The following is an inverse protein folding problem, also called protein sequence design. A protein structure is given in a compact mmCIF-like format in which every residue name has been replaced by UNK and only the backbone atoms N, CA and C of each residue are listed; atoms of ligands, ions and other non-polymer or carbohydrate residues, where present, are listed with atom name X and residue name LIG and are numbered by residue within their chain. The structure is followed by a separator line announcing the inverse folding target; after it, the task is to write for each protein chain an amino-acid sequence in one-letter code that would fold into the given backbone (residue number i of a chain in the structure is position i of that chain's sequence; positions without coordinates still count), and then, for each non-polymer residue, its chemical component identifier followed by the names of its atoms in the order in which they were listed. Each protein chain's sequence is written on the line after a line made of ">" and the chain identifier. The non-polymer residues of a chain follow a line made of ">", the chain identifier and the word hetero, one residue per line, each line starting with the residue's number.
data_IF_690155631739
#
_entry.id   IF_690155631739
#
_cell.length_a   1.000
_cell.length_b   1.000
_cell.length_c   1.000
_cell.angle_alpha   90.00
_cell.angle_beta   90.00
_cell.angle_gamma   90.00
#
_symmetry.space_group_name_H-M   'P 1'
#
loop_
_entity.id
_entity.type
_entity.pdbx_description
1 polymer ?
#
# COMPACT_ATOMS: atom_id res chain seq x y z
N UNK A 1 -9.37 19.69 -2.62
CA UNK A 1 -10.45 20.00 -1.14
C UNK A 1 -10.17 19.25 -0.45
N UNK A 2 -10.15 18.32 -0.34
CA UNK A 2 -10.81 16.87 0.43
C UNK A 2 -9.33 16.89 1.85
N UNK A 3 -7.85 17.12 1.18
CA UNK A 3 -6.81 16.63 2.30
C UNK A 3 -6.71 17.76 2.73
N UNK A 4 -7.09 19.27 2.83
CA UNK A 4 -6.91 20.69 3.57
C UNK A 4 -6.99 20.49 5.06
N UNK A 5 -7.92 19.74 5.40
CA UNK A 5 -8.60 18.95 6.85
C UNK A 5 -7.61 19.00 7.57
N UNK A 6 -6.75 18.11 7.06
CA UNK A 6 -5.65 17.22 7.84
C UNK A 6 -4.57 18.15 8.26
N UNK A 7 -4.70 19.69 8.02
CA UNK A 7 -3.36 20.27 7.74
C UNK A 7 -2.07 20.03 7.67
N UNK A 8 -0.61 20.27 8.39
CA UNK A 8 0.35 19.58 8.38
C UNK A 8 0.72 17.92 7.90
N UNK A 9 -0.62 17.51 8.58
CA UNK A 9 -0.57 16.00 8.31
C UNK A 9 -0.51 15.39 7.05
N UNK A 10 -1.45 16.07 6.30
CA UNK A 10 -1.91 15.66 4.73
C UNK A 10 -1.02 14.48 3.96
N UNK A 11 0.43 15.34 3.97
CA UNK A 11 1.57 14.56 3.39
C UNK A 11 1.71 13.40 3.73
N UNK A 12 1.63 12.88 4.91
CA UNK A 12 2.11 11.96 5.35
C UNK A 12 0.74 10.88 5.40
N UNK A 13 -0.35 11.05 5.15
CA UNK A 13 -1.85 10.33 5.04
C UNK A 13 -1.89 9.85 3.81
N UNK A 14 -2.36 10.84 2.68
CA UNK A 14 -2.32 10.95 1.24
C UNK A 14 -1.33 11.32 0.33
N UNK A 15 -0.69 10.72 -1.09
CA UNK A 15 -0.23 12.05 -1.75
C UNK A 15 -1.52 12.83 -2.54
N UNK A 16 -0.07 13.89 -2.56
CA UNK A 16 -1.27 14.90 -3.99
C UNK A 16 -1.98 14.17 -4.75
N UNK A 17 -3.08 14.93 -5.30
CA UNK A 17 -4.03 14.47 -6.30
C UNK A 17 -3.10 14.24 -7.59
N UNK A 18 -2.21 15.77 -8.13
CA UNK A 18 -1.36 15.48 -9.35
C UNK A 18 -0.41 14.71 -9.07
N UNK A 19 0.55 14.26 -7.66
CA UNK A 19 1.16 12.93 -7.75
C UNK A 19 0.61 11.60 -8.11
N UNK A 20 -0.29 11.58 -7.90
CA UNK A 20 -1.14 10.04 -8.08
C UNK A 20 -1.74 9.78 -8.95
N UNK A 21 -2.28 10.63 -9.74
CA UNK A 21 -2.45 10.72 -11.31
C UNK A 21 -1.13 10.57 -11.96
N UNK A 22 -0.02 11.45 -11.84
CA UNK A 22 1.05 10.36 -12.96
C UNK A 22 1.66 9.69 -12.27
N UNK A 23 1.30 9.30 -10.99
CA UNK A 23 1.58 7.65 -10.85
C UNK A 23 0.63 6.78 -11.33
N UNK A 24 -0.30 7.04 -11.51
CA UNK A 24 -1.49 6.11 -12.34
C UNK A 24 -0.76 6.06 -13.95
N UNK A 25 -0.47 7.04 -14.50
CA UNK A 25 -0.48 7.23 -15.63
C UNK A 25 0.74 6.23 -16.40
N UNK A 26 1.67 5.67 -15.53
CA UNK A 26 3.32 5.17 -15.38
C UNK A 26 2.80 4.37 -16.85
N UNK A 27 3.97 4.22 -18.37
CA UNK A 27 3.44 3.19 -18.76
C UNK A 27 3.70 1.90 -17.84
N UNK A 28 2.81 0.87 -18.47
CA UNK A 28 2.41 -0.20 -17.56
C UNK A 28 2.19 -1.71 -18.84
N UNK A 29 2.97 -2.64 -19.11
CA UNK A 29 2.38 -3.61 -20.01
C UNK A 29 2.31 -5.20 -19.04
N UNK A 30 1.01 -4.97 -18.40
CA UNK A 30 0.34 -6.55 -18.07
C UNK A 30 0.89 -7.91 -17.66
N UNK A 31 1.74 -8.37 -18.74
CA UNK A 31 2.04 -9.55 -20.08
C UNK A 31 3.73 -9.74 -19.55
N UNK A 32 4.38 -8.62 -19.20
CA UNK A 32 5.82 -8.51 -19.06
C UNK A 32 6.06 -8.27 -17.70
N UNK A 33 5.14 -7.06 -17.23
CA UNK A 33 5.72 -6.67 -15.54
C UNK A 33 5.39 -7.69 -14.74
N UNK A 34 6.43 -7.99 -13.98
CA UNK A 34 6.26 -9.01 -12.70
C UNK A 34 7.70 -9.00 -11.47
N UNK A 35 7.38 -9.43 -10.28
CA UNK A 35 8.18 -9.86 -9.35
C UNK A 35 8.91 -11.07 -9.67
N UNK A 36 10.05 -11.02 -9.40
CA UNK A 36 11.06 -12.55 -9.43
C UNK A 36 11.64 -12.48 -8.19
N UNK A 37 11.59 -14.09 -7.57
CA UNK A 37 11.84 -13.63 -6.11
C UNK A 37 13.94 -13.84 -5.80
N UNK A 38 14.23 -12.90 -5.09
CA UNK A 38 15.51 -12.68 -4.78
C UNK A 38 16.19 -12.82 -3.38
N UNK A 39 17.29 -13.79 -3.37
CA UNK A 39 18.08 -14.40 -1.74
C UNK A 39 18.11 -13.15 -0.58
N UNK A 40 18.18 -11.40 -1.57
CA UNK A 40 18.80 -10.40 -0.70
C UNK A 40 17.45 -9.67 -0.79
N UNK A 41 17.04 -9.40 -1.47
CA UNK A 41 15.56 -8.39 -1.10
C UNK A 41 14.03 -9.07 -1.00
N UNK A 42 14.13 -10.16 -1.12
CA UNK A 42 12.89 -11.30 -1.37
C UNK A 42 12.48 -11.30 -2.59
N UNK A 43 12.18 -10.07 -3.34
CA UNK A 43 11.47 -10.01 -4.67
C UNK A 43 12.23 -8.81 -5.29
N UNK A 44 12.25 -8.78 -6.70
CA UNK A 44 12.44 -7.93 -7.39
C UNK A 44 11.28 -7.53 -8.03
N UNK A 45 11.55 -6.42 -8.53
CA UNK A 45 10.81 -5.83 -9.95
C UNK A 45 11.48 -6.42 -11.42
N UNK A 46 10.59 -6.89 -12.27
CA UNK A 46 11.21 -6.84 -13.53
C UNK A 46 10.46 -6.69 -14.85
N UNK A 47 10.88 -7.22 -15.60
CA UNK A 47 10.41 -7.40 -17.16
C UNK A 47 10.75 -8.61 -17.79
N UNK A 48 9.96 -9.90 -18.08
CA UNK A 48 9.54 -10.89 -18.79
C UNK A 48 10.32 -10.71 -20.07
N UNK A 49 11.02 -11.42 -20.50
CA UNK A 49 12.06 -10.97 -21.72
C UNK A 49 11.53 -12.59 -22.33
N UNK A 50 12.08 -13.04 -21.83
CA UNK A 50 11.50 -14.83 -22.87
C UNK A 50 10.71 -15.93 -21.76
N UNK A 51 9.90 -16.53 -22.21
CA UNK A 51 9.70 -18.01 -22.07
C UNK A 51 10.03 -19.14 -22.61
N UNK A 52 10.64 -20.34 -21.51
CA UNK A 52 11.44 -21.61 -22.56
C UNK A 52 11.08 -22.54 -21.49
N UNK A 53 10.85 -23.18 -21.60
CA UNK A 53 10.41 -24.62 -21.15
C UNK A 53 10.64 -25.06 -19.72
N UNK A 54 9.46 -24.10 -19.24
CA UNK A 54 9.28 -23.77 -17.92
C UNK A 54 10.17 -22.73 -17.02
N UNK A 55 11.51 -22.41 -17.67
CA UNK A 55 11.99 -21.20 -17.39
C UNK A 55 11.50 -19.85 -17.91
N UNK A 56 11.67 -18.85 -16.76
CA UNK A 56 11.47 -17.39 -17.53
C UNK A 56 12.41 -16.33 -17.01
N UNK A 57 12.97 -15.89 -18.18
CA UNK A 57 13.78 -14.85 -18.13
C UNK A 57 13.45 -13.32 -17.97
N UNK A 58 13.69 -13.12 -16.93
CA UNK A 58 13.55 -11.42 -16.29
C UNK A 58 14.28 -10.71 -16.24
N UNK A 59 14.26 -8.99 -16.49
CA UNK A 59 15.44 -8.05 -16.74
C UNK A 59 14.71 -7.51 -15.35
N UNK A 60 15.90 -7.48 -14.88
CA UNK A 60 15.10 -6.78 -13.59
C UNK A 60 15.60 -5.42 -13.67
N UNK A 61 14.84 -4.28 -13.09
CA UNK A 61 14.53 -2.93 -13.30
C UNK A 61 15.69 -2.29 -13.02
N UNK A 62 16.07 -2.86 -11.53
CA UNK A 62 16.99 -1.69 -11.15
C UNK A 62 18.17 -1.64 -11.57
N UNK A 63 18.97 -3.05 -11.94
CA UNK A 63 20.13 -3.34 -12.14
C UNK A 63 20.22 -3.29 -13.54
N UNK A 64 19.28 -3.41 -14.62
CA UNK A 64 19.31 -3.61 -15.53
C UNK A 64 19.85 -5.48 -16.32
N UNK A 65 20.19 -6.19 -15.45
CA UNK A 65 20.41 -7.63 -15.22
C UNK A 65 19.62 -8.63 -15.79
N UNK A 66 19.94 -9.30 -16.88
CA UNK A 66 18.85 -10.18 -16.62
C UNK A 66 18.90 -12.20 -16.00
N UNK A 67 18.30 -12.37 -15.29
CA UNK A 67 18.06 -13.73 -14.38
C UNK A 67 17.02 -14.50 -15.14
N UNK A 68 17.33 -15.68 -15.26
CA UNK A 68 16.90 -16.90 -15.79
C UNK A 68 16.53 -17.52 -14.69
N UNK A 69 14.91 -17.75 -14.23
CA UNK A 69 14.62 -18.58 -13.31
C UNK A 69 12.96 -19.43 -13.14
N UNK A 70 12.81 -19.91 -12.32
CA UNK A 70 12.13 -21.01 -12.51
C UNK A 70 10.59 -20.46 -12.89
N UNK A 71 9.31 -20.61 -13.55
CA UNK A 71 7.92 -19.78 -13.97
C UNK A 71 7.61 -19.61 -12.37
N UNK A 72 7.54 -20.65 -11.72
CA UNK A 72 6.84 -20.66 -10.15
C UNK A 72 7.64 -19.72 -9.33
N UNK A 73 8.85 -18.97 -9.93
CA UNK A 73 9.66 -17.84 -8.92
C UNK A 73 9.34 -16.50 -9.31
N UNK A 74 8.31 -16.26 -10.50
CA UNK A 74 7.85 -15.42 -10.71
C UNK A 74 6.42 -14.98 -10.71
N UNK A 75 5.78 -13.52 -9.96
CA UNK A 75 4.74 -13.18 -9.68
C UNK A 75 4.22 -12.27 -10.81
N UNK A 76 2.75 -11.95 -10.67
CA UNK A 76 2.65 -11.04 -11.59
C UNK A 76 2.55 -9.59 -10.77
N UNK A 77 2.71 -8.07 -11.47
CA UNK A 77 2.49 -7.26 -11.08
C UNK A 77 1.56 -6.10 -11.10
N UNK A 78 0.78 -5.65 -9.89
CA UNK A 78 -0.03 -4.86 -10.09
C UNK A 78 -0.04 -3.88 -11.12
N UNK A 79 -1.12 -3.41 -12.14
CA UNK A 79 -0.74 -2.03 -12.78
C UNK A 79 -0.45 -0.81 -12.02
N UNK A 80 -0.13 0.16 -12.34
CA UNK A 80 0.06 1.65 -11.69
C UNK A 80 -1.39 2.27 -11.16
N UNK A 81 -2.34 1.90 -11.40
CA UNK A 81 -3.42 2.10 -10.36
C UNK A 81 -3.69 1.92 -8.98
N UNK A 82 -3.15 0.87 -9.05
CA UNK A 82 -2.58 0.46 -7.29
C UNK A 82 -1.55 0.75 -7.18
N UNK A 83 -0.83 1.86 -7.19
CA UNK A 83 0.40 2.55 -6.52
C UNK A 83 -0.05 3.08 -4.99
N UNK A 84 0.62 2.71 -4.13
CA UNK A 84 0.48 3.10 -3.37
C UNK A 84 -0.90 3.01 -2.54
N UNK A 85 -2.10 1.97 -2.84
CA UNK A 85 -2.86 1.87 -2.16
C UNK A 85 -3.12 1.77 -0.80
N UNK A 86 -4.45 2.42 -0.65
CA UNK A 86 -5.04 2.19 0.81
C UNK A 86 -5.55 1.27 1.68
N UNK A 87 -6.12 0.77 0.36
CA UNK A 87 -6.69 -1.05 1.18
C UNK A 87 -5.97 -1.90 0.14
N UNK A 88 -4.58 -3.07 0.75
CA UNK A 88 -4.21 -4.18 0.14
C UNK A 88 -5.47 -5.00 -0.75
N UNK A 89 -6.82 -5.38 -0.02
CA UNK A 89 -7.70 -6.01 -0.59
C UNK A 89 -8.20 -5.42 -1.83
N UNK A 90 -8.05 -4.59 -2.11
CA UNK A 90 -8.60 -4.00 -3.57
C UNK A 90 -7.64 -4.22 -4.38
N UNK A 91 -6.55 -4.65 -4.13
CA UNK A 91 -5.45 -5.28 -5.29
C UNK A 91 -6.10 -6.39 -6.37
N UNK A 92 -5.38 -6.26 -7.31
CA UNK A 92 -5.79 -7.30 -8.48
C UNK A 92 -5.18 -8.69 -8.60
N UNK A 93 -3.90 -8.51 -7.98
CA UNK A 93 -3.06 -9.40 -7.53
C UNK A 93 -2.41 -9.57 -6.61
N UNK A 94 -3.41 -10.33 -5.59
CA UNK A 94 -3.05 -10.30 -3.80
C UNK A 94 -1.92 -11.46 -3.35
N UNK A 95 -0.55 -10.91 -4.29
CA UNK A 95 0.57 -12.51 -3.53
C UNK A 95 1.42 -11.16 -2.46
N UNK A 96 2.52 -11.98 -2.09
CA UNK A 96 3.62 -11.62 -0.67
C UNK A 96 4.52 -10.95 -1.38
N UNK A 97 4.53 -10.97 -2.69
CA UNK A 97 5.83 -9.27 -3.44
C UNK A 97 5.07 -8.19 -3.83
N UNK A 98 3.53 -8.10 -4.12
CA UNK A 98 2.55 -7.05 -4.05
C UNK A 98 2.22 -6.12 -2.80
N UNK A 99 2.20 -7.16 -1.41
CA UNK A 99 1.85 -6.79 -0.32
C UNK A 99 3.49 -5.70 0.33
N UNK A 100 4.60 -6.78 0.21
CA UNK A 100 6.09 -6.44 0.48
C UNK A 100 5.91 -5.26 -0.27
N UNK A 101 6.16 -4.75 -1.21
CA UNK A 101 6.14 -3.69 -2.40
C UNK A 101 5.21 -2.58 -2.07
N UNK A 102 3.51 -2.74 -1.60
CA UNK A 102 3.02 -1.59 -1.41
C UNK A 102 3.35 -1.28 -0.13
N UNK A 103 3.38 -1.94 0.90
CA UNK A 103 4.07 -1.25 2.11
C UNK A 103 5.35 -0.62 2.06
N UNK A 104 6.42 -1.48 1.42
CA UNK A 104 7.54 -0.38 1.53
C UNK A 104 7.47 0.84 0.95
N UNK A 105 6.74 1.44 -0.15
CA UNK A 105 6.56 2.60 -1.20
C UNK A 105 6.07 3.00 -0.14
N UNK A 106 4.88 3.01 0.68
CA UNK A 106 4.02 3.69 1.44
C UNK A 106 5.18 4.43 2.30
N UNK A 107 5.43 3.33 3.04
CA UNK A 107 6.64 3.59 4.25
C UNK A 107 7.93 4.76 3.70
N UNK A 108 8.26 4.05 2.56
CA UNK A 108 9.26 5.19 1.97
C UNK A 108 8.61 6.72 1.72
N UNK A 109 7.31 6.86 1.40
CA UNK A 109 6.42 7.68 1.26
C UNK A 109 6.25 8.49 3.15
N UNK A 110 6.74 7.83 3.79
CA UNK A 110 6.01 8.43 5.13
C UNK A 110 4.32 8.10 5.76
N UNK A 111 4.24 7.30 4.58
CA UNK A 111 2.40 6.83 4.64
C UNK A 111 2.85 5.46 5.67
N UNK A 112 2.37 5.35 7.05
CA UNK A 112 2.57 4.43 8.14
C UNK A 112 1.75 3.56 7.87
N UNK A 113 0.52 3.79 7.78
CA UNK A 113 -0.63 2.96 7.72
C UNK A 113 -1.14 2.80 6.51
N UNK A 114 -1.65 1.41 6.59
CA UNK A 114 -1.60 0.92 5.14
C UNK A 114 -3.27 -0.01 5.60
N UNK A 115 -4.83 0.00 5.36
CA UNK A 115 -4.98 -0.97 5.29
C UNK A 115 -5.09 -2.65 4.61
N UNK A 116 -5.16 -3.68 5.12
CA UNK A 116 -5.36 -4.87 4.30
C UNK A 116 -6.87 -5.91 4.54
N UNK A 117 -8.30 -5.43 3.87
CA UNK A 117 -9.37 -5.72 4.45
C UNK A 117 -9.51 -5.78 5.60
N UNK A 118 -10.06 -6.04 6.97
CA UNK A 118 -10.56 -5.65 7.73
C UNK A 118 -9.38 -5.30 8.31
N UNK A 119 -8.16 -5.60 8.14
CA UNK A 119 -6.55 -4.98 9.33
C UNK A 119 -6.26 -3.85 8.88
N UNK A 120 -5.67 -3.29 10.26
CA UNK A 120 -4.44 -2.00 9.70
C UNK A 120 -3.46 -2.59 9.47
N UNK A 121 -2.55 -2.41 8.92
CA UNK A 121 -1.29 -2.82 9.05
C UNK A 121 -0.21 -1.37 9.37
N UNK A 122 0.57 -1.28 10.42
CA UNK A 122 1.56 -0.36 10.61
C UNK A 122 3.08 -0.71 10.60
N UNK A 123 3.44 0.51 10.28
CA UNK A 123 5.12 0.40 10.50
C UNK A 123 5.61 1.27 11.07
N UNK A 124 6.80 1.14 11.76
CA UNK A 124 7.31 2.22 12.51
C UNK A 124 7.88 2.78 11.95
N UNK A 125 7.43 4.11 12.22
CA UNK A 125 8.88 4.94 11.80
C UNK A 125 9.90 5.65 12.01
N UNK A 126 9.94 5.16 13.24
CA UNK A 126 11.22 5.69 13.70
C UNK A 126 11.63 7.31 14.46
N UNK A 127 10.48 8.06 14.16
CA UNK A 127 10.61 9.09 13.23
C UNK A 127 8.82 10.16 13.91
N UNK A 128 9.28 10.71 14.11
CA UNK A 128 8.05 11.87 15.02
C UNK A 128 7.42 12.50 13.88
N UNK A 129 6.23 11.56 13.67
CA UNK A 129 5.28 12.38 12.33
C UNK A 129 3.97 13.19 12.85
N UNK A 130 3.81 14.18 12.55
CA UNK A 130 2.70 15.78 12.78
C UNK A 130 1.17 14.49 12.67
N UNK A 131 1.31 13.49 12.42
CA UNK A 131 -0.46 12.86 12.27
C UNK A 131 -1.12 12.63 13.36
N UNK A 132 -0.91 12.85 14.69
CA UNK A 132 -1.66 12.38 15.80
C UNK A 132 -2.39 14.23 16.54
N UNK A 133 -1.68 15.00 16.01
CA UNK A 133 -2.34 16.65 16.45
C UNK A 133 -3.63 16.70 16.65
N UNK A 134 -4.62 17.83 17.37
CA UNK A 134 -6.08 17.79 17.54
C UNK A 134 -6.90 17.96 16.29
N UNK A 135 -6.19 18.58 15.34
CA UNK A 135 -6.67 19.00 14.16
C UNK A 135 -6.84 17.51 13.25
N UNK A 136 -5.80 16.52 13.03
CA UNK A 136 -5.95 15.22 12.81
C UNK A 136 -7.19 14.35 13.49
N UNK A 137 -7.72 14.33 14.51
CA UNK A 137 -8.27 13.91 15.20
C UNK A 137 -9.68 14.37 14.57
N UNK A 138 -9.64 15.52 14.92
CA UNK A 138 -11.20 16.27 14.35
C UNK A 138 -11.65 15.94 13.04
N UNK A 139 -10.26 15.91 12.41
CA UNK A 139 -10.81 15.25 10.78
C UNK A 139 -11.00 14.03 10.82
N UNK A 140 -10.93 13.29 11.56
CA UNK A 140 -11.26 11.79 11.59
C UNK A 140 -12.78 11.62 11.91
N UNK A 141 -12.88 12.28 12.95
CA UNK A 141 -14.57 12.43 13.59
C UNK A 141 -15.59 11.74 12.83
N UNK A 142 -16.32 10.51 13.27
CA UNK A 142 -17.33 10.76 12.07
C UNK A 142 -17.37 10.18 10.96
N UNK A 143 -16.38 9.69 10.41
CA UNK A 143 -15.78 9.15 8.95
C UNK A 143 -15.97 7.77 8.79
N UNK A 144 -16.39 7.73 7.73
CA UNK A 144 -16.63 5.83 7.19
C UNK A 144 -15.33 5.95 7.03
N UNK A 145 -14.37 4.64 7.26
CA UNK A 145 -13.18 4.18 6.60
C UNK A 145 -12.66 4.66 4.96
N UNK A 146 -13.89 4.62 3.89
CA UNK A 146 -13.61 4.60 2.91
C UNK A 146 -13.29 6.30 2.45
N UNK A 147 -13.47 7.05 3.40
CA UNK A 147 -13.65 8.24 3.22
C UNK A 147 -12.36 9.45 3.85
N UNK A 148 -11.63 8.49 4.77
CA UNK A 148 -10.27 8.75 5.24
C UNK A 148 -9.52 8.55 4.90
N UNK A 149 -8.41 8.68 4.51
CA UNK A 149 -7.03 7.46 4.51
C UNK A 149 -7.33 6.53 5.54
N UNK A 150 -5.83 5.83 5.73
CA UNK A 150 -5.40 4.67 6.74
C UNK A 150 -4.73 5.44 7.83
N UNK A 151 -5.68 5.08 8.69
CA UNK A 151 -5.30 5.87 10.37
C UNK A 151 -5.76 4.88 11.27
N UNK A 152 -5.05 4.88 12.69
CA UNK A 152 -5.41 4.21 13.89
C UNK A 152 -6.93 4.98 14.42
N UNK A 153 -6.52 6.69 14.34
CA UNK A 153 -8.06 7.40 14.42
C UNK A 153 -9.29 6.77 13.85
N UNK A 154 -8.88 6.04 12.49
CA UNK A 154 -10.27 5.80 11.63
C UNK A 154 -10.63 4.28 12.06
N UNK A 155 -10.09 3.51 12.63
CA UNK A 155 -9.96 2.39 13.61
C UNK A 155 -10.68 2.87 14.21
N UNK A 156 -10.01 3.53 15.64
CA UNK A 156 -10.65 4.11 17.19
C UNK A 156 -12.14 4.59 16.67
N UNK A 157 -12.63 5.80 15.56
CA UNK A 157 -13.68 6.42 15.42
C UNK A 157 -14.80 5.29 15.01
N UNK A 158 -14.38 4.74 14.26
CA UNK A 158 -15.14 3.35 13.36
C UNK A 158 -15.91 2.69 14.66
N UNK A 159 -14.80 1.83 15.54
CA UNK A 159 -15.14 1.32 16.54
C UNK A 159 -15.97 2.04 17.66
N UNK A 160 -15.84 3.41 17.69
CA UNK A 160 -16.77 4.48 18.89
C UNK A 160 -18.38 4.28 18.47
N UNK A 161 -17.79 4.68 16.57
CA UNK A 161 -19.31 4.55 15.95
C UNK A 161 -20.29 3.90 16.28
N UNK A 162 -19.52 2.13 15.68
CA UNK A 162 -20.48 1.18 16.00
C UNK A 162 -20.93 0.66 17.36
N UNK A 163 -20.34 0.84 18.28
CA UNK A 163 -20.84 0.91 19.45
C UNK A 163 -21.89 1.60 20.54
N UNK A 164 -21.73 2.86 19.21
CA UNK A 164 -22.66 3.73 19.74
C UNK A 164 -24.48 3.36 18.97
N UNK A 165 -24.06 2.93 17.62
CA UNK A 165 -24.80 2.86 17.10
C UNK A 165 -25.30 1.55 16.99
N UNK A 166 -25.07 -0.23 17.05
CA UNK A 166 -25.09 -1.69 17.39
C UNK A 166 -25.05 -1.50 18.50
N UNK A 167 -24.58 -1.37 19.86
CA UNK A 167 -25.00 -0.81 20.88
C UNK A 167 -24.17 -2.61 21.43
N UNK A 168 -23.13 -2.89 21.15
CA UNK A 168 -22.29 -4.02 20.80
C UNK A 168 -20.89 -4.33 21.66
N UNK A 169 -20.41 -4.52 22.62
CA UNK A 169 -18.61 -4.19 23.36
C UNK A 169 -17.77 -3.52 22.08
N UNK A 170 -17.11 -3.93 21.62
CA UNK A 170 -16.00 -3.45 20.85
C UNK A 170 -14.68 -3.61 21.58
N UNK A 171 -13.87 -3.90 20.68
CA UNK A 171 -12.75 -4.33 20.98
C UNK A 171 -11.26 -4.29 19.92
N UNK A 172 -10.35 -3.40 20.21
CA UNK A 172 -9.07 -3.09 19.56
C UNK A 172 -7.68 -4.16 19.41
N UNK A 173 -6.97 -4.75 18.54
CA UNK A 173 -6.65 -5.91 19.13
C UNK A 173 -5.33 -5.58 18.04
N UNK A 174 -4.24 -5.14 19.05
CA UNK A 174 -2.94 -4.59 18.27
C UNK A 174 -1.73 -5.68 18.74
N UNK A 175 -1.33 -6.26 17.52
CA UNK A 175 -0.24 -7.06 17.54
C UNK A 175 1.17 -6.76 17.04
#
# INVERSE_FOLDING_TARGET
>A
MMMAIYGKAAVFLRKPEKERIEAQNKPFDAKSACYVVDAKELYLKGTIIKKDAGNVTVKVLDTQEEKTVKEDDVTPMNPPKFDKIEDMAMMTHLNEASVLYNLKERYAAWMIYTYSGLFCATVNPYKWLPVYDAEVVSAYRGKKRMEAPPHIFSVSDNAYQNMLTDRENQSVLIT
#
